data_IF_857983873340
#
_entry.id   IF_857983873340
#
_cell.length_a   1.000
_cell.length_b   1.000
_cell.length_c   1.000
_cell.angle_alpha   90.00
_cell.angle_beta   90.00
_cell.angle_gamma   90.00
#
_symmetry.space_group_name_H-M   'P 1'
#
loop_
_entity.id
_entity.type
_entity.pdbx_description
1 polymer ?
#
# COMPACT_ATOMS: atom_id res chain seq x y z
N UNK A 1 -21.43 6.51 3.47
CA UNK A 1 -21.15 8.13 2.91
C UNK A 1 -22.50 8.50 2.09
N UNK A 2 -23.12 9.61 2.51
CA UNK A 2 -24.61 10.16 1.88
C UNK A 2 -24.50 10.31 0.37
N UNK A 3 -23.61 10.83 0.02
CA UNK A 3 -23.27 11.10 -1.70
C UNK A 3 -23.26 9.86 -2.71
N UNK A 4 -22.43 8.71 -1.89
CA UNK A 4 -23.10 7.62 -2.98
C UNK A 4 -24.28 7.14 -3.35
N UNK A 5 -25.38 7.67 -2.12
CA UNK A 5 -26.84 7.65 -2.60
C UNK A 5 -27.62 8.24 -3.94
N UNK A 6 -26.75 9.70 -4.01
CA UNK A 6 -27.41 11.04 -4.59
C UNK A 6 -27.19 10.68 -5.79
N UNK A 7 -27.95 10.69 -6.56
CA UNK A 7 -28.55 10.40 -8.22
C UNK A 7 -28.26 11.66 -9.05
N UNK A 8 -29.28 11.68 -10.20
CA UNK A 8 -29.31 12.62 -10.88
C UNK A 8 -28.34 14.17 -11.34
N UNK A 9 -26.85 13.31 -11.29
CA UNK A 9 -25.66 13.60 -12.01
C UNK A 9 -26.35 14.45 -13.34
N UNK A 10 -26.47 15.80 -13.95
CA UNK A 10 -26.31 15.78 -15.46
C UNK A 10 -25.44 15.09 -16.46
N UNK A 11 -24.51 14.01 -15.94
CA UNK A 11 -23.55 13.30 -16.99
C UNK A 11 -24.14 12.19 -16.75
N UNK A 12 -25.18 12.06 -15.81
CA UNK A 12 -25.82 10.50 -15.84
C UNK A 12 -24.68 9.19 -14.54
N UNK A 13 -23.81 9.62 -14.00
CA UNK A 13 -22.73 9.09 -13.83
C UNK A 13 -22.64 9.26 -12.12
N UNK A 14 -22.18 7.69 -11.49
CA UNK A 14 -22.62 7.66 -10.14
C UNK A 14 -21.39 8.73 -8.94
N UNK A 15 -21.59 8.88 -8.09
CA UNK A 15 -20.85 9.97 -7.86
C UNK A 15 -19.53 8.82 -6.66
N UNK A 16 -19.81 7.32 -7.03
CA UNK A 16 -18.48 7.02 -6.85
C UNK A 16 -17.64 6.90 -7.51
N UNK A 17 -17.65 7.37 -9.24
CA UNK A 17 -16.87 7.42 -10.34
C UNK A 17 -15.51 8.65 -9.35
N UNK A 18 -15.97 8.96 -8.53
CA UNK A 18 -15.27 10.68 -8.03
C UNK A 18 -14.96 10.86 -6.44
N UNK A 19 -15.83 10.12 -5.56
CA UNK A 19 -15.44 9.99 -4.56
C UNK A 19 -15.22 8.77 -3.89
N UNK A 20 -14.01 8.30 -3.10
CA UNK A 20 -13.66 7.14 -2.78
C UNK A 20 -13.13 7.02 -1.25
N UNK A 21 -12.98 5.96 -0.59
CA UNK A 21 -12.52 5.69 0.95
C UNK A 21 -10.95 6.15 0.67
N UNK A 22 -10.64 7.23 1.22
CA UNK A 22 -8.69 7.31 1.14
C UNK A 22 -7.92 6.86 2.72
N UNK A 23 -7.12 6.14 2.42
CA UNK A 23 -6.29 5.37 3.74
C UNK A 23 -4.96 6.31 3.54
N UNK A 24 -4.48 6.57 4.84
CA UNK A 24 -2.85 6.97 4.79
C UNK A 24 -2.22 6.26 5.60
N UNK A 25 -1.03 6.22 6.21
CA UNK A 25 -0.25 5.13 6.76
C UNK A 25 -0.94 4.84 8.03
N UNK A 26 -1.32 5.87 8.85
CA UNK A 26 -1.91 5.35 10.16
C UNK A 26 -3.15 4.41 10.29
N UNK A 27 -4.02 4.82 8.59
CA UNK A 27 -5.16 3.68 8.25
C UNK A 27 -4.94 1.98 7.95
N UNK A 28 -3.83 2.03 7.84
CA UNK A 28 -2.70 0.49 7.21
C UNK A 28 -2.52 0.14 8.60
N UNK A 29 -1.51 1.11 8.97
CA UNK A 29 -1.16 0.64 10.68
C UNK A 29 -1.78 0.24 11.46
N UNK A 30 -3.06 0.84 11.61
CA UNK A 30 -4.11 0.85 12.39
C UNK A 30 -5.62 0.32 12.12
N UNK A 31 -6.45 1.50 11.60
CA UNK A 31 -7.48 1.30 11.55
C UNK A 31 -7.97 1.86 10.78
N UNK A 32 -8.93 2.18 9.48
CA UNK A 32 -9.06 3.24 8.63
C UNK A 32 -10.05 3.80 9.46
N UNK A 33 -9.77 5.48 9.51
CA UNK A 33 -10.70 6.50 10.45
C UNK A 33 -12.08 7.15 9.46
N UNK A 34 -12.43 6.43 8.65
CA UNK A 34 -14.09 6.48 7.60
C UNK A 34 -13.50 7.63 6.92
N UNK A 35 -12.57 8.35 6.29
CA UNK A 35 -12.19 9.67 5.65
C UNK A 35 -12.61 9.12 3.99
N UNK A 36 -12.69 10.01 3.63
CA UNK A 36 -13.59 9.99 1.85
C UNK A 36 -12.43 11.20 1.18
N UNK A 37 -12.22 11.21 0.14
CA UNK A 37 -11.81 12.08 -0.78
C UNK A 37 -12.85 12.44 -2.19
N UNK A 38 -12.44 13.30 -2.65
CA UNK A 38 -13.19 14.07 -4.10
C UNK A 38 -11.96 13.94 -4.88
N UNK A 39 -11.98 13.11 -5.91
CA UNK A 39 -10.73 12.73 -6.79
C UNK A 39 -11.18 13.33 -8.14
N UNK A 40 -11.58 13.94 -9.04
CA UNK A 40 -11.76 14.36 -10.44
C UNK A 40 -10.86 14.17 -11.18
N UNK A 41 -9.59 13.55 -10.91
CA UNK A 41 -8.37 12.97 -11.81
C UNK A 41 -8.14 14.06 -12.69
N UNK A 42 -7.59 14.19 -13.92
CA UNK A 42 -7.75 15.00 -15.13
C UNK A 42 -8.81 15.78 -15.37
N UNK A 43 -10.34 15.44 -14.87
CA UNK A 43 -11.85 16.35 -15.66
C UNK A 43 -10.92 17.67 -15.92
N UNK A 44 -11.77 18.36 -16.97
CA UNK A 44 -12.14 19.54 -16.78
C UNK A 44 -12.92 20.25 -16.25
N UNK A 45 -12.76 21.60 -16.01
CA UNK A 45 -13.82 21.81 -14.56
C UNK A 45 -15.65 21.89 -15.28
N UNK A 46 -16.01 21.42 -16.76
CA UNK A 46 -17.11 21.66 -16.73
C UNK A 46 -17.75 20.26 -16.43
N UNK A 47 -16.70 18.75 -16.83
CA UNK A 47 -17.24 17.08 -16.48
C UNK A 47 -16.95 17.27 -14.90
N UNK A 48 -16.11 18.08 -14.23
CA UNK A 48 -16.22 17.90 -12.74
C UNK A 48 -17.50 18.43 -12.29
N UNK A 49 -18.08 19.61 -12.75
CA UNK A 49 -19.23 20.10 -12.15
C UNK A 49 -20.58 19.33 -12.25
N UNK A 50 -20.56 18.16 -13.47
CA UNK A 50 -21.21 17.23 -13.52
C UNK A 50 -21.61 16.12 -12.42
N UNK A 51 -20.86 16.77 -11.75
CA UNK A 51 -20.97 15.37 -10.27
C UNK A 51 -21.63 16.98 -9.25
N UNK A 52 -22.94 16.90 -9.19
CA UNK A 52 -23.18 18.34 -8.43
C UNK A 52 -22.90 18.15 -6.61
N UNK A 53 -23.12 17.21 -6.18
CA UNK A 53 -22.56 17.05 -4.92
C UNK A 53 -21.67 17.32 -4.66
N UNK A 54 -20.56 16.27 -4.83
CA UNK A 54 -19.44 16.53 -4.76
C UNK A 54 -18.54 17.79 -5.50
N UNK A 55 -19.01 17.92 -6.37
CA UNK A 55 -18.45 19.63 -6.84
C UNK A 55 -18.36 21.02 -6.00
N UNK A 56 -20.12 20.79 -5.74
CA UNK A 56 -20.53 21.77 -4.72
C UNK A 56 -19.26 21.55 -3.41
N UNK A 57 -19.16 20.52 -2.92
CA UNK A 57 -18.81 20.62 -1.70
C UNK A 57 -16.82 21.10 -2.05
N UNK A 58 -16.79 20.91 -2.79
CA UNK A 58 -15.06 21.37 -3.56
C UNK A 58 -14.97 22.53 -3.85
N UNK A 59 -16.07 23.06 -4.38
CA UNK A 59 -15.92 24.61 -4.58
C UNK A 59 -16.12 25.20 -3.28
N UNK A 60 -17.25 24.93 -2.34
CA UNK A 60 -17.86 25.62 -1.32
C UNK A 60 -16.26 25.66 -0.12
N UNK A 61 -15.34 24.77 -0.28
CA UNK A 61 -14.59 24.11 0.61
C UNK A 61 -12.97 24.04 0.35
N UNK A 62 -12.92 23.99 -0.99
CA UNK A 62 -11.62 23.75 -1.29
C UNK A 62 -11.05 24.69 -1.93
N UNK A 63 -11.52 25.37 -2.94
CA UNK A 63 -11.53 26.86 -3.83
C UNK A 63 -11.26 28.06 -2.89
N UNK A 64 -11.85 28.55 -2.26
CA UNK A 64 -11.79 29.46 -1.16
C UNK A 64 -10.11 29.74 -0.41
N UNK A 65 -9.66 27.90 0.01
CA UNK A 65 -8.36 27.92 -0.06
C UNK A 65 -7.03 27.84 -0.55
N UNK A 66 -7.26 26.85 -2.06
CA UNK A 66 -6.76 27.15 -3.18
C UNK A 66 -6.74 28.43 -4.06
N UNK A 67 -7.51 29.13 -4.34
CA UNK A 67 -7.28 30.26 -4.56
C UNK A 67 -5.84 30.99 -4.80
N UNK A 68 -5.44 31.68 -3.69
CA UNK A 68 -4.68 31.87 -3.38
C UNK A 68 -3.15 31.04 -3.29
N UNK A 69 -3.12 30.43 -3.58
CA UNK A 69 -2.17 29.23 -3.69
C UNK A 69 -1.06 29.92 -4.86
N UNK A 70 0.36 29.75 -4.23
CA UNK A 70 1.51 30.26 -4.90
C UNK A 70 1.96 29.66 -6.35
N UNK A 71 1.11 28.62 -6.26
CA UNK A 71 1.67 28.01 -8.09
C UNK A 71 0.03 28.48 -8.47
N UNK A 72 0.16 28.73 -10.00
CA UNK A 72 -1.16 29.22 -10.66
C UNK A 72 -2.00 27.82 -11.33
N UNK A 73 -1.24 26.76 -11.41
CA UNK A 73 -1.38 25.96 -12.13
C UNK A 73 -2.80 25.50 -10.42
N UNK A 74 -2.08 25.35 -9.70
CA UNK A 74 -3.51 25.19 -8.48
C UNK A 74 -4.52 25.76 -8.16
N UNK A 75 -4.09 27.06 -8.63
CA UNK A 75 -5.19 28.35 -8.37
C UNK A 75 -6.01 28.01 -9.26
N UNK A 76 -5.68 28.06 -10.34
CA UNK A 76 -6.51 27.98 -11.77
C UNK A 76 -7.31 26.86 -11.90
N UNK A 77 -6.36 25.91 -11.58
CA UNK A 77 -7.20 24.11 -11.48
C UNK A 77 -7.62 23.83 -9.91
N UNK A 78 -8.00 24.61 -9.33
CA UNK A 78 -8.36 24.40 -7.42
C UNK A 78 -9.15 22.95 -7.21
N UNK A 79 -9.74 22.71 -8.30
CA UNK A 79 -10.67 21.38 -8.45
C UNK A 79 -10.04 20.04 -8.49
N UNK A 80 -9.03 20.21 -9.03
CA UNK A 80 -7.80 18.75 -9.74
C UNK A 80 -7.00 18.85 -7.91
N UNK A 81 -6.42 17.41 -7.87
CA UNK A 81 -5.30 17.09 -7.36
C UNK A 81 -4.44 17.83 -7.85
N UNK A 82 -3.03 18.64 -6.73
CA UNK A 82 -2.19 19.34 -6.90
C UNK A 82 -1.46 18.04 -7.89
N UNK A 83 -0.54 16.63 -7.81
CA UNK A 83 -0.55 16.30 -8.29
C UNK A 83 -1.25 15.04 -9.14
N UNK A 84 -1.70 15.07 -10.30
CA UNK A 84 -3.01 13.98 -10.91
C UNK A 84 -2.26 12.55 -11.28
N UNK A 85 -1.09 12.35 -11.16
CA UNK A 85 0.06 10.81 -11.03
C UNK A 85 -0.73 9.99 -12.23
N UNK A 86 -0.53 10.18 -13.64
CA UNK A 86 -1.17 9.40 -14.76
C UNK A 86 -0.65 8.52 -14.79
N UNK A 87 0.78 8.49 -15.14
CA UNK A 87 1.25 7.54 -15.18
C UNK A 87 1.08 6.34 -13.94
N UNK A 88 1.12 6.64 -12.87
CA UNK A 88 0.68 5.94 -11.72
C UNK A 88 -0.93 5.31 -12.00
N UNK A 89 -1.60 6.43 -12.36
CA UNK A 89 -3.39 5.38 -12.73
C UNK A 89 -3.04 4.89 -14.00
N UNK A 90 -2.44 4.63 -15.05
CA UNK A 90 -2.09 3.99 -16.19
C UNK A 90 -1.70 2.50 -15.52
N UNK A 91 -1.06 2.41 -14.77
CA UNK A 91 -0.10 1.44 -14.14
C UNK A 91 -1.13 0.60 -13.42
N UNK A 92 -2.52 1.12 -12.83
CA UNK A 92 -2.93 0.49 -11.93
C UNK A 92 -4.83 -0.09 -12.86
N UNK A 93 -4.43 0.18 -14.51
CA UNK A 93 -5.48 -0.36 -15.04
C UNK A 93 -5.25 -1.11 -14.93
N UNK A 94 -6.77 -2.44 -15.11
CA UNK A 94 -6.62 -3.99 -15.07
C UNK A 94 -6.32 -4.61 -13.91
N UNK A 95 -5.83 -4.01 -12.67
CA UNK A 95 -5.62 -4.13 -11.12
C UNK A 95 -6.68 -4.16 -10.30
N UNK A 96 -6.97 -5.17 -9.41
CA UNK A 96 -7.62 -5.57 -8.49
C UNK A 96 -7.10 -4.79 -7.12
N UNK A 97 -5.95 -4.84 -6.99
CA UNK A 97 -5.29 -4.08 -5.58
C UNK A 97 -3.90 -4.13 -6.41
N UNK A 98 -3.05 -3.34 -5.15
CA UNK A 98 -1.22 -3.77 -5.42
C UNK A 98 -0.95 -3.27 -4.46
N UNK A 99 0.54 -3.67 -4.42
CA UNK A 99 1.23 -3.42 -3.76
C UNK A 99 1.89 -2.07 -2.73
N UNK A 100 1.41 -1.72 -1.49
CA UNK A 100 1.41 -0.68 -0.99
C UNK A 100 2.23 -0.66 0.70
N UNK A 101 2.77 0.07 0.83
CA UNK A 101 3.71 0.22 1.96
C UNK A 101 3.80 2.08 2.94
N UNK A 102 3.43 2.37 4.09
CA UNK A 102 3.42 3.83 4.86
C UNK A 102 4.92 4.35 4.62
N UNK A 103 4.76 5.30 4.12
CA UNK A 103 6.46 6.24 3.87
C UNK A 103 6.90 6.24 5.15
N UNK A 104 6.36 6.00 6.50
CA UNK A 104 6.57 6.25 7.58
C UNK A 104 6.54 5.17 8.48
N UNK A 105 7.22 4.66 9.04
CA UNK A 105 6.49 3.82 9.94
C UNK A 105 7.28 2.89 10.61
N UNK A 106 7.49 2.45 12.32
CA UNK A 106 8.03 1.85 12.98
C UNK A 106 8.66 0.30 12.69
N UNK A 107 7.64 0.17 11.96
CA UNK A 107 7.87 -1.79 11.46
C UNK A 107 7.81 -1.48 10.34
N UNK A 108 8.58 -1.86 9.09
CA UNK A 108 8.86 -2.14 7.92
C UNK A 108 7.63 -3.89 7.31
N UNK A 109 6.90 -3.43 6.51
CA UNK A 109 5.84 -4.44 5.73
C UNK A 109 5.12 -3.88 4.81
N UNK A 110 4.65 -4.85 4.00
CA UNK A 110 3.95 -4.31 2.66
C UNK A 110 2.98 -5.25 2.63
N UNK A 111 1.31 -4.44 2.16
CA UNK A 111 0.29 -5.03 2.08
C UNK A 111 -0.42 -4.90 0.60
N UNK A 112 -1.52 -5.83 0.23
CA UNK A 112 -1.94 -5.95 -0.79
C UNK A 112 -2.88 -4.55 -0.54
N UNK A 113 -3.40 -3.78 -1.42
CA UNK A 113 -3.61 -2.53 -1.34
C UNK A 113 -5.24 -2.25 -2.40
N UNK A 114 -6.46 -2.38 -1.85
CA UNK A 114 -7.52 -2.46 -3.20
C UNK A 114 -7.32 -1.00 -4.00
N UNK A 115 -7.38 -0.83 -5.78
CA UNK A 115 -7.23 0.06 -6.37
C UNK A 115 -8.48 1.24 -5.94
N UNK A 116 -10.11 0.27 -5.82
CA UNK A 116 -10.89 1.07 -5.20
C UNK A 116 -10.75 2.23 -4.21
N UNK A 117 -9.42 1.88 -3.38
CA UNK A 117 -9.34 2.67 -2.33
C UNK A 117 -8.14 4.15 -2.72
N UNK A 118 -7.96 4.93 -2.69
CA UNK A 118 -7.38 6.01 -3.04
C UNK A 118 -6.06 6.38 -1.85
N UNK A 119 -5.06 5.74 -2.20
CA UNK A 119 -3.67 6.57 -1.52
C UNK A 119 -3.18 7.47 -0.86
N UNK A 120 -3.40 7.82 0.04
CA UNK A 120 -3.10 8.96 0.94
C UNK A 120 -1.45 9.72 0.30
N UNK A 121 -0.74 10.82 0.06
CA UNK A 121 0.73 10.97 -0.19
C UNK A 121 1.56 10.43 0.78
N UNK A 122 1.41 10.28 1.96
CA UNK A 122 2.63 9.07 2.72
C UNK A 122 2.63 7.52 2.44
N UNK A 123 2.05 6.91 1.20
CA UNK A 123 1.93 6.11 1.52
C UNK A 123 2.67 5.43 -0.52
N UNK A 124 3.49 4.73 -0.43
CA UNK A 124 4.30 3.67 -1.08
C UNK A 124 3.45 3.22 -1.97
N UNK A 125 3.29 3.90 -3.73
CA UNK A 125 2.37 2.32 -4.18
C UNK A 125 3.56 1.94 -5.36
N UNK A 126 3.44 0.45 -5.34
CA UNK A 126 4.04 -0.39 -6.03
C UNK A 126 3.38 -1.10 -6.99
N UNK A 127 3.22 -0.61 -8.24
CA UNK A 127 1.61 -0.95 -8.81
C UNK A 127 2.01 -2.55 -9.22
N UNK A 128 2.14 -3.39 -8.73
CA UNK A 128 1.93 -5.08 -9.08
C UNK A 128 1.67 -5.74 -7.87
N UNK A 129 0.75 -6.37 -8.60
CA UNK A 129 -0.07 -7.29 -8.01
C UNK A 129 -0.07 -8.74 -7.77
N UNK A 130 1.02 -9.27 -8.03
CA UNK A 130 1.54 -10.95 -7.85
C UNK A 130 1.86 -11.02 -6.86
N UNK A 131 1.74 -12.26 -6.17
CA UNK A 131 2.55 -12.78 -4.56
C UNK A 131 3.91 -12.59 -4.51
N UNK A 132 4.51 -12.49 -5.92
CA UNK A 132 6.49 -12.87 -5.52
C UNK A 132 6.55 -11.66 -5.49
N UNK A 133 6.41 -10.51 -5.89
CA UNK A 133 6.68 -8.98 -5.36
C UNK A 133 6.76 -8.50 -4.29
N UNK A 134 5.50 -9.19 -3.57
CA UNK A 134 4.84 -8.76 -2.53
C UNK A 134 5.56 -10.08 -1.52
N UNK A 135 6.55 -10.82 -1.63
CA UNK A 135 6.82 -11.61 -0.84
C UNK A 135 8.50 -11.14 -0.87
N UNK A 136 9.13 -10.91 -1.72
CA UNK A 136 10.26 -10.42 -2.36
C UNK A 136 10.39 -9.37 -1.20
N UNK A 137 9.69 -8.35 -1.18
CA UNK A 137 9.17 -7.23 -0.41
C UNK A 137 9.34 -7.38 1.61
N UNK A 138 8.51 -8.13 1.09
CA UNK A 138 7.86 -9.09 2.87
C UNK A 138 9.26 -9.45 3.68
N UNK A 139 10.21 -9.72 3.08
CA UNK A 139 11.28 -10.54 3.34
C UNK A 139 12.15 -9.89 4.00
N UNK A 140 12.55 -10.04 5.36
CA UNK A 140 13.51 -9.25 5.96
C UNK A 140 14.92 -8.99 5.29
N UNK A 141 15.17 -9.76 4.16
CA UNK A 141 15.94 -9.35 2.89
C UNK A 141 15.88 -7.83 2.52
N UNK A 142 15.06 -7.65 2.11
CA UNK A 142 14.44 -6.05 1.72
C UNK A 142 14.06 -5.40 2.93
N UNK A 143 13.68 -5.99 4.00
CA UNK A 143 13.53 -4.80 5.18
C UNK A 143 14.80 -4.57 5.84
N UNK A 144 15.69 -5.26 5.95
CA UNK A 144 17.09 -5.24 6.52
C UNK A 144 17.44 -3.62 5.10
N UNK A 145 17.69 -4.45 3.94
CA UNK A 145 18.21 -3.17 3.18
C UNK A 145 17.62 -1.94 3.32
N UNK A 146 16.39 -1.60 3.43
CA UNK A 146 15.10 -0.23 3.33
C UNK A 146 15.52 -0.05 4.59
N UNK A 147 15.52 -0.24 5.81
CA UNK A 147 16.09 -0.05 7.02
C UNK A 147 17.29 0.68 7.06
N UNK A 148 18.51 0.25 6.16
CA UNK A 148 19.94 0.88 6.38
C UNK A 148 19.79 1.89 4.74
N UNK A 149 19.16 1.85 4.08
CA UNK A 149 19.53 2.83 2.83
C UNK A 149 18.15 3.79 3.28
N UNK A 150 16.99 3.85 3.79
CA UNK A 150 16.20 4.53 3.95
C UNK A 150 16.17 5.91 5.18
N UNK A 151 15.50 6.92 4.72
CA UNK A 151 15.88 7.84 5.91
C UNK A 151 14.90 7.58 7.19
N UNK A 152 15.31 8.38 8.35
CA UNK A 152 14.20 8.52 8.97
C UNK A 152 14.28 9.64 9.52
N UNK A 153 12.14 9.74 10.18
CA UNK A 153 11.87 10.81 10.01
C UNK A 153 11.46 11.14 11.92
N UNK A 154 10.89 12.54 12.43
CA UNK A 154 9.75 12.63 13.61
C UNK A 154 10.78 12.34 14.91
N UNK A 155 10.06 12.55 16.04
CA UNK A 155 10.65 12.40 17.71
C UNK A 155 10.83 10.74 17.76
N UNK A 156 10.32 10.52 17.17
CA UNK A 156 10.44 8.88 17.43
C UNK A 156 11.64 8.29 16.19
N UNK A 157 11.97 9.32 15.41
CA UNK A 157 12.97 8.66 14.58
C UNK A 157 12.64 7.48 13.48
N UNK A 158 11.42 7.19 13.52
CA UNK A 158 11.14 5.97 12.50
C UNK A 158 11.45 5.73 11.38
N UNK A 159 11.50 4.75 11.08
CA UNK A 159 12.22 4.38 9.36
C UNK A 159 11.10 5.03 8.89
N UNK A 160 12.05 5.94 7.62
CA UNK A 160 11.08 6.45 6.17
C UNK A 160 11.61 5.38 5.16
N UNK A 161 10.63 4.95 4.57
CA UNK A 161 10.94 4.23 2.90
C UNK A 161 11.17 5.58 1.89
N UNK A 162 11.82 5.23 1.49
CA UNK A 162 12.64 6.25 0.21
C UNK A 162 12.62 5.22 -0.99
N UNK A 163 11.33 5.27 -2.16
CA UNK A 163 12.00 4.58 -3.46
C UNK A 163 12.61 4.69 -3.93
N UNK A 164 13.71 6.12 -4.43
CA UNK A 164 14.49 6.15 -5.01
C UNK A 164 15.66 6.16 -4.54
N UNK A 165 15.93 5.19 -2.85
CA UNK A 165 16.92 4.77 -1.64
C UNK A 165 16.98 3.48 -1.60
N UNK A 166 15.41 3.15 -1.49
CA UNK A 166 15.51 1.48 -1.46
C UNK A 166 14.92 1.04 -2.53
N UNK A 167 13.47 0.92 -2.63
CA UNK A 167 13.27 0.07 -4.17
C UNK A 167 14.17 -0.04 -5.57
N UNK A 168 14.33 1.19 -5.47
CA UNK A 168 15.13 1.14 -7.23
C UNK A 168 16.73 0.78 -6.67
N UNK A 169 16.88 1.18 -6.03
CA UNK A 169 18.36 0.19 -5.44
C UNK A 169 18.27 -1.11 -4.78
N UNK A 170 17.18 -1.60 -4.59
CA UNK A 170 17.59 -2.91 -3.92
C UNK A 170 18.06 -3.68 -5.26
N UNK A 171 19.01 -4.47 -4.85
CA UNK A 171 19.56 -5.73 -5.61
C UNK A 171 18.32 -6.65 -5.79
N UNK A 172 17.63 -6.80 -6.60
CA UNK A 172 16.36 -7.79 -6.35
C UNK A 172 16.91 -9.71 -6.62
N UNK A 173 16.57 -10.57 -6.43
CA UNK A 173 16.96 -11.85 -6.89
C UNK A 173 17.34 -11.85 -8.39
N UNK A 174 18.27 -12.79 -8.66
CA UNK A 174 18.96 -12.93 -9.92
C UNK A 174 17.54 -14.04 -10.71
N UNK A 175 17.27 -13.51 -12.16
CA UNK A 175 15.78 -13.45 -12.09
C UNK A 175 14.73 -13.07 -12.21
N UNK A 176 15.10 -12.08 -11.15
CA UNK A 176 13.78 -11.04 -10.97
C UNK A 176 13.93 -9.98 -12.14
N UNK A 177 12.87 -9.74 -12.98
CA UNK A 177 12.71 -8.70 -13.76
C UNK A 177 12.01 -7.52 -12.94
N UNK A 178 12.03 -6.07 -12.90
CA UNK A 178 11.37 -5.60 -12.12
C UNK A 178 10.39 -5.15 -14.04
N UNK A 179 11.22 -5.22 -14.87
CA UNK A 179 10.43 -4.47 -15.92
C UNK A 179 9.42 -5.05 -16.90
N UNK A 180 9.96 -6.76 -16.30
CA UNK A 180 9.07 -7.64 -16.66
C UNK A 180 7.43 -7.58 -16.27
N UNK A 181 6.35 -7.44 -17.09
CA UNK A 181 4.90 -7.11 -17.23
C UNK A 181 4.58 -8.15 -14.98
N UNK A 182 4.92 -9.88 -15.83
CA UNK A 182 4.55 -10.72 -14.89
C UNK A 182 5.55 -11.12 -14.55
N UNK A 183 5.17 -11.64 -12.90
CA UNK A 183 6.90 -11.85 -11.72
C UNK A 183 7.12 -13.43 -12.27
N UNK A 184 8.50 -13.87 -12.34
CA UNK A 184 9.01 -15.35 -12.43
C UNK A 184 7.87 -16.31 -11.44
N UNK A 185 7.62 -17.40 -12.37
CA UNK A 185 6.98 -18.47 -11.52
C UNK A 185 7.75 -20.20 -11.67
N UNK A 186 8.57 -19.81 -11.81
CA UNK A 186 9.88 -21.18 -11.81
C UNK A 186 10.18 -21.12 -10.01
N UNK A 187 10.37 -22.36 -10.08
CA UNK A 187 11.39 -22.79 -8.35
C UNK A 187 12.60 -21.87 -8.53
N UNK A 188 12.77 -21.07 -7.77
CA UNK A 188 12.25 -20.49 -6.53
C UNK A 188 11.34 -19.26 -6.15
N UNK A 189 10.53 -18.86 -7.30
CA UNK A 189 9.93 -17.85 -7.08
C UNK A 189 8.15 -17.95 -6.05
N UNK A 190 7.65 -19.22 -7.40
CA UNK A 190 6.60 -19.88 -6.96
C UNK A 190 6.32 -20.07 -5.17
N UNK A 191 7.84 -20.48 -4.80
CA UNK A 191 7.65 -20.85 -3.53
C UNK A 191 7.55 -19.86 -2.39
N UNK A 192 8.40 -18.03 -3.07
CA UNK A 192 8.39 -16.87 -2.47
C UNK A 192 6.60 -16.53 -2.76
N UNK A 193 5.89 -16.84 -3.73
CA UNK A 193 4.82 -16.08 -3.92
C UNK A 193 3.48 -16.90 -2.97
N UNK A 194 3.91 -18.08 -2.27
CA UNK A 194 3.25 -19.15 -1.74
C UNK A 194 3.86 -18.86 0.05
N UNK A 195 4.78 -18.50 0.34
CA UNK A 195 5.39 -17.85 1.18
C UNK A 195 4.56 -16.69 1.74
N UNK A 196 4.65 -15.44 0.83
CA UNK A 196 3.57 -14.37 0.64
C UNK A 196 2.38 -14.44 1.30
N UNK A 197 1.76 -15.87 0.66
CA UNK A 197 0.14 -15.84 0.52
C UNK A 197 -0.37 -16.28 1.78
N UNK A 198 0.51 -17.41 2.24
CA UNK A 198 0.30 -17.66 3.89
C UNK A 198 0.50 -16.61 4.62
N UNK A 199 1.44 -15.66 4.60
CA UNK A 199 1.88 -14.26 5.52
C UNK A 199 0.88 -13.31 5.38
N UNK A 200 -0.08 -13.28 4.56
CA UNK A 200 -0.71 -12.30 4.52
C UNK A 200 -1.99 -12.86 4.90
N UNK A 201 -2.47 -14.03 4.59
CA UNK A 201 -3.40 -14.57 4.96
C UNK A 201 -3.38 -14.85 6.63
N UNK A 202 -2.57 -15.00 7.20
CA UNK A 202 -2.37 -14.82 8.47
C UNK A 202 -2.87 -13.87 9.22
N UNK A 203 -1.49 -12.60 8.91
CA UNK A 203 -2.32 -11.12 9.33
C UNK A 203 -3.72 -10.83 9.14
N UNK A 204 -4.26 -11.16 7.65
CA UNK A 204 -5.34 -10.74 7.94
C UNK A 204 -6.45 -12.14 8.79
N UNK A 205 -6.15 -12.90 9.21
CA UNK A 205 -7.31 -13.71 10.03
C UNK A 205 -6.81 -13.17 11.64
N UNK A 206 -5.39 -12.83 11.57
CA UNK A 206 -5.40 -12.55 12.48
C UNK A 206 -6.24 -10.57 13.75
N UNK A 207 -5.51 -10.16 12.28
CA UNK A 207 -5.92 -8.25 12.27
C UNK A 207 -7.97 -8.35 12.25
N UNK A 208 -8.58 -9.48 12.05
CA UNK A 208 -9.91 -9.75 11.39
C UNK A 208 -10.38 -11.06 11.87
N UNK A 209 -10.06 -11.66 13.33
CA UNK A 209 -10.74 -12.98 13.77
C UNK A 209 -11.96 -12.91 13.40
N UNK A 210 -12.13 -14.85 13.05
CA UNK A 210 -13.26 -15.23 13.24
C UNK A 210 -14.49 -15.21 13.72
N UNK A 211 -15.63 -14.64 13.30
CA UNK A 211 -16.80 -14.47 14.63
C UNK A 211 -16.87 -13.20 15.09
N UNK A 212 -15.85 -12.56 15.26
CA UNK A 212 -15.41 -11.38 16.11
C UNK A 212 -16.07 -10.08 15.50
N UNK A 213 -16.25 -10.20 14.39
CA UNK A 213 -16.77 -8.78 12.86
C UNK A 213 -17.59 -9.62 12.51
N UNK A 214 -18.86 -8.06 12.20
CA UNK A 214 -19.66 -8.19 11.30
C UNK A 214 -18.98 -7.10 10.15
N UNK A 215 -19.70 -7.50 8.73
CA UNK A 215 -18.91 -6.80 8.00
C UNK A 215 -19.77 -6.17 7.51
N UNK A 216 -19.80 -4.56 7.16
CA UNK A 216 -21.15 -3.69 6.82
C UNK A 216 -20.31 -3.29 5.22
N UNK A 217 -21.79 -3.33 4.30
CA UNK A 217 -21.37 -2.06 3.19
C UNK A 217 -22.86 -2.22 2.37
N UNK A 218 -23.20 -1.19 2.14
CA UNK A 218 -23.73 -0.58 1.38
C UNK A 218 -24.25 -1.09 0.34
N UNK A 219 -24.91 -1.04 -0.78
CA UNK A 219 -25.23 -1.18 -1.90
C UNK A 219 -24.64 -0.62 -2.95
N UNK A 220 -24.63 1.09 -2.45
CA UNK A 220 -23.90 1.79 -3.49
C UNK A 220 -22.13 1.38 -3.09
N UNK A 221 -21.96 1.26 -2.06
CA UNK A 221 -20.55 0.70 -1.63
C UNK A 221 -19.99 -0.18 -2.08
N UNK A 222 -20.72 -1.65 -2.37
CA UNK A 222 -20.68 -3.02 -3.28
C UNK A 222 -20.62 -2.61 -4.72
N UNK A 223 -21.67 -2.02 -5.19
CA UNK A 223 -21.61 -1.40 -7.17
C UNK A 223 -20.42 -0.87 -7.15
N UNK A 224 -19.68 0.03 -6.23
CA UNK A 224 -18.34 0.87 -6.69
C UNK A 224 -17.24 0.13 -6.25
N UNK A 225 -17.71 -1.34 -6.07
CA UNK A 225 -16.12 -2.14 -5.39
C UNK A 225 -15.51 -2.02 -4.06
N UNK A 226 -16.32 -0.88 -3.26
CA UNK A 226 -15.38 -0.44 -2.07
C UNK A 226 -15.31 -1.58 -1.11
N UNK A 227 -14.43 -1.91 -0.28
CA UNK A 227 -14.54 -2.72 0.72
C UNK A 227 -15.08 -2.61 1.99
N UNK A 228 -15.54 -3.95 1.81
CA UNK A 228 -16.66 -3.80 3.74
C UNK A 228 -15.97 -3.49 4.49
N UNK A 229 -16.86 -2.64 5.24
CA UNK A 229 -16.01 -2.42 6.92
C UNK A 229 -16.23 -2.84 7.49
N UNK A 230 -15.16 -3.76 8.96
CA UNK A 230 -15.59 -4.30 9.80
C UNK A 230 -16.09 -3.70 10.52
N UNK A 231 -16.88 -4.02 11.50
CA UNK A 231 -17.70 -3.78 12.52
C UNK A 231 -17.75 -4.64 13.82
N UNK A 232 -16.88 -4.33 15.27
CA UNK A 232 -16.74 -5.30 15.70
C UNK A 232 -18.16 -5.44 16.71
N UNK A 233 -18.25 -6.90 17.14
CA UNK A 233 -19.27 -7.47 18.01
C UNK A 233 -19.07 -6.78 19.60
N UNK A 234 -19.99 -6.20 20.27
CA UNK A 234 -19.79 -5.76 21.57
C UNK A 234 -18.24 -6.09 22.57
N UNK A 235 -18.70 -7.52 22.82
CA UNK A 235 -17.81 -8.17 23.69
C UNK A 235 -16.26 -8.18 23.03
N UNK A 236 -16.42 -8.09 21.59
CA UNK A 236 -14.46 -8.14 21.26
C UNK A 236 -14.54 -7.28 20.93
N UNK A 237 -14.69 -5.59 20.97
CA UNK A 237 -14.40 -4.48 20.28
C UNK A 237 -13.24 -4.09 20.83
N UNK A 238 -13.33 -4.34 22.47
CA UNK A 238 -12.44 -3.67 23.02
C UNK A 238 -10.83 -4.32 23.08
N UNK A 239 -10.81 -5.42 22.59
CA UNK A 239 -9.77 -6.95 22.15
C UNK A 239 -9.42 -6.48 20.80
N UNK A 240 -10.34 -6.40 19.53
CA UNK A 240 -10.05 -6.43 18.22
C UNK A 240 -9.35 -4.96 18.36
N UNK A 241 -9.68 -3.81 18.81
CA UNK A 241 -9.06 -2.41 19.12
C UNK A 241 -7.41 -2.54 19.23
N UNK A 242 -7.16 -3.01 19.92
CA UNK A 242 -5.71 -3.98 19.47
C UNK A 242 -5.00 -4.77 18.06
N UNK A 243 -5.89 -5.15 17.45
CA UNK A 243 -5.51 -6.13 16.63
C UNK A 243 -4.92 -5.65 15.51
N UNK A 244 -3.64 -4.42 15.65
CA UNK A 244 -3.33 -3.79 14.95
C UNK A 244 -2.28 -4.18 13.94
N UNK A 245 -1.88 -4.27 12.42
CA UNK A 245 -0.18 -4.23 11.97
C UNK A 245 0.79 -3.87 13.46
N UNK A 246 0.87 -2.50 13.98
CA UNK A 246 2.00 -1.80 14.51
C UNK A 246 1.80 -2.89 15.87
N UNK A 247 0.79 -3.60 16.45
CA UNK A 247 0.65 -3.91 17.44
C UNK A 247 1.20 -5.48 17.66
N UNK A 248 0.71 -6.38 16.13
CA UNK A 248 1.57 -7.93 15.94
C UNK A 248 2.63 -7.79 15.84
N UNK A 249 3.61 -6.53 15.18
CA UNK A 249 4.76 -6.60 14.99
C UNK A 249 5.71 -5.80 16.20
N UNK A 250 4.56 -5.72 17.15
CA UNK A 250 5.53 -5.35 18.35
C UNK A 250 5.74 -6.63 19.06
N UNK A 251 5.06 -7.59 18.95
CA UNK A 251 5.12 -8.81 19.62
C UNK A 251 5.44 -9.73 19.10
N UNK A 252 5.47 -9.74 17.68
CA UNK A 252 5.52 -10.61 16.78
C UNK A 252 5.50 -12.33 17.02
N UNK A 253 4.47 -12.84 17.27
CA UNK A 253 4.18 -13.69 17.85
C UNK A 253 4.66 -14.99 17.16
N UNK A 254 4.59 -16.23 17.62
CA UNK A 254 5.66 -17.27 17.05
C UNK A 254 4.40 -17.94 15.75
N UNK A 255 3.82 -18.18 15.38
CA UNK A 255 2.89 -18.04 14.04
C UNK A 255 3.18 -16.83 13.02
N UNK A 256 3.31 -15.78 13.64
CA UNK A 256 3.87 -14.44 12.00
C UNK A 256 5.36 -14.74 12.61
N UNK A 257 5.94 -15.48 13.52
CA UNK A 257 7.54 -15.31 13.06
C UNK A 257 8.09 -16.57 12.26
N UNK A 258 7.43 -17.59 12.49
CA UNK A 258 7.47 -18.56 11.76
C UNK A 258 7.42 -18.87 9.87
N UNK A 259 6.34 -17.91 9.72
CA UNK A 259 5.74 -17.70 8.84
C UNK A 259 6.57 -16.29 7.91
N UNK A 260 7.39 -15.51 8.78
CA UNK A 260 8.23 -14.82 8.04
C UNK A 260 9.73 -15.54 7.71
N UNK A 261 10.16 -16.27 8.87
CA UNK A 261 11.16 -17.34 8.95
C UNK A 261 10.49 -18.45 7.33
N UNK A 262 9.61 -18.62 7.00
CA UNK A 262 9.86 -19.47 5.88
C UNK A 262 9.89 -18.78 4.43
N UNK A 263 9.42 -17.72 4.71
CA UNK A 263 9.41 -16.63 3.45
C UNK A 263 10.37 -15.95 3.23
N UNK A 264 11.45 -15.72 4.17
CA UNK A 264 12.62 -15.22 4.21
C UNK A 264 14.26 -16.48 3.60
N UNK A 265 13.26 -17.66 4.09
CA UNK A 265 14.39 -18.75 3.44
C UNK A 265 13.56 -19.23 2.22
N UNK A 266 12.60 -18.92 1.35
CA UNK A 266 12.76 -18.90 0.33
C UNK A 266 13.32 -17.79 -0.98
N UNK A 267 13.07 -16.48 -0.16
CA UNK A 267 13.51 -15.67 -0.77
C UNK A 267 15.31 -15.56 -0.70
N UNK A 268 16.22 -15.95 0.09
CA UNK A 268 18.02 -16.91 0.02
C UNK A 268 18.06 -17.56 -0.42
N UNK A 269 17.03 -18.68 -0.83
CA UNK A 269 16.72 -19.50 -2.16
C UNK A 269 17.10 -19.00 -3.06
N UNK A 270 16.41 -17.71 -3.59
CA UNK A 270 16.03 -17.58 -4.75
C UNK A 270 17.51 -16.41 -5.01
N UNK A 271 18.34 -16.26 -3.93
CA UNK A 271 19.84 -15.19 -3.57
C UNK A 271 20.84 -16.73 -3.89
N UNK A 272 20.53 -17.78 -4.17
CA UNK A 272 21.41 -18.84 -4.21
C UNK A 272 22.29 -19.08 -2.55
N UNK A 273 22.09 -18.64 -1.49
CA UNK A 273 22.75 -18.34 -0.33
C UNK A 273 22.28 -19.96 0.86
N UNK A 274 23.01 -20.61 0.43
CA UNK A 274 22.52 -22.00 1.17
C UNK A 274 23.23 -22.06 2.60
N UNK A 275 23.88 -20.33 3.55
CA UNK A 275 23.92 -20.90 4.56
C UNK A 275 23.84 -19.72 5.42
N UNK A 276 22.18 -19.46 5.02
CA UNK A 276 21.30 -18.49 5.17
C UNK A 276 20.92 -19.32 6.89
N UNK A 277 21.00 -18.47 7.95
CA UNK A 277 20.42 -18.77 8.96
C UNK A 277 19.69 -17.80 9.53
N UNK A 278 18.20 -17.68 10.22
CA UNK A 278 17.72 -16.71 10.62
C UNK A 278 18.16 -15.60 11.50
N UNK A 279 19.22 -16.10 12.12
CA UNK A 279 20.46 -15.66 13.22
C UNK A 279 21.72 -14.73 12.46
N UNK A 280 21.48 -15.00 11.17
CA UNK A 280 22.40 -13.83 10.50
C UNK A 280 22.64 -12.75 10.32
N UNK A 281 24.06 -11.81 10.89
CA UNK A 281 23.61 -10.67 11.50
C UNK A 281 23.08 -9.80 10.03
N UNK A 282 22.50 -8.62 10.26
CA UNK A 282 21.74 -7.66 8.87
C UNK A 282 22.97 -7.38 8.55
N UNK A 283 24.74 -6.78 9.10
CA UNK A 283 25.60 -6.82 8.33
C UNK A 283 25.42 -7.18 7.84
N UNK A 284 25.81 -8.59 7.70
CA UNK A 284 25.90 -9.89 6.62
C UNK A 284 25.14 -10.03 5.50
N UNK A 285 24.03 -9.70 5.83
CA UNK A 285 22.97 -9.77 4.72
C UNK A 285 23.30 -8.35 3.89
N UNK A 286 23.37 -6.87 4.22
CA UNK A 286 23.90 -5.31 3.51
C UNK A 286 24.81 -5.76 2.99
N UNK A 287 26.44 -6.72 3.24
CA UNK A 287 27.52 -6.61 2.82
C UNK A 287 27.18 -7.36 1.20
N UNK A 288 26.39 -8.39 1.22
CA UNK A 288 25.96 -9.29 0.13
C UNK A 288 25.55 -8.08 -0.75
N UNK A 289 24.00 -7.80 -0.37
CA UNK A 289 23.40 -7.09 -0.83
C UNK A 289 24.18 -5.91 -1.91
N UNK A 290 24.78 -5.30 -1.09
CA UNK A 290 25.97 -4.66 -1.31
C UNK A 290 26.75 -4.89 -2.75
N UNK A 291 27.37 -6.39 -2.33
CA UNK A 291 28.37 -6.89 -3.16
C UNK A 291 27.33 -7.21 -4.77
N UNK A 292 26.18 -7.58 -5.04
CA UNK A 292 25.41 -7.85 -5.70
C UNK A 292 25.54 -6.59 -6.79
N UNK A 293 24.84 -5.44 -5.90
CA UNK A 293 24.55 -3.72 -6.59
C UNK A 293 25.86 -3.96 -7.62
N UNK A 294 27.00 -3.98 -6.72
CA UNK A 294 28.57 -3.85 -7.36
C UNK A 294 28.72 -4.22 -8.49
N UNK A 295 28.45 -5.55 -8.58
CA UNK A 295 28.28 -6.55 -9.54
C UNK A 295 27.54 -5.70 -10.74
N UNK A 296 26.29 -5.63 -10.59
CA UNK A 296 25.25 -4.94 -11.36
C UNK A 296 25.88 -3.81 -12.34
N UNK A 297 26.37 -2.83 -11.18
CA UNK A 297 26.80 -1.63 -11.69
C UNK A 297 28.21 -1.55 -12.81
N UNK A 298 28.97 -2.71 -12.96
CA UNK A 298 29.79 -2.77 -13.59
C UNK A 298 29.36 -2.79 -15.45
N UNK A 299 30.33 -1.65 -16.01
CA UNK A 299 29.56 -1.82 -17.34
C UNK A 299 30.07 -3.40 -18.00
N UNK A 300 29.19 -4.09 -18.65
CA UNK A 300 29.23 -5.29 -19.67
C UNK A 300 30.04 -5.35 -20.84
#
# INVERSE_FOLDING_TARGET
MKWLKESGNPNGRPNSDVVRPIYNGSDITRRWAGNWVVDFAGMDLAAAADYLAPFAHVESQVKPVRINNNRAARAERWWQHGEKRPALRAALEGLTHYIATPETAKHRFFVKFPVAVAPEHSLIVIPRHDDTTLGVLSSRIHCVWSLAKGGRMGFGNDPRYNASLTFETFPFPPGFDLKAEVAPEDEPFAAIAEGAADLDSWREKWLNPEGWLDWEITPEEQVAGFPPRPVPKPEYAAAWKKRTLTNIYNEMPAGLKLRQENLDRAVVHAYGWTDYTPDMPDEEILRRLLALNRERAKPG
#
